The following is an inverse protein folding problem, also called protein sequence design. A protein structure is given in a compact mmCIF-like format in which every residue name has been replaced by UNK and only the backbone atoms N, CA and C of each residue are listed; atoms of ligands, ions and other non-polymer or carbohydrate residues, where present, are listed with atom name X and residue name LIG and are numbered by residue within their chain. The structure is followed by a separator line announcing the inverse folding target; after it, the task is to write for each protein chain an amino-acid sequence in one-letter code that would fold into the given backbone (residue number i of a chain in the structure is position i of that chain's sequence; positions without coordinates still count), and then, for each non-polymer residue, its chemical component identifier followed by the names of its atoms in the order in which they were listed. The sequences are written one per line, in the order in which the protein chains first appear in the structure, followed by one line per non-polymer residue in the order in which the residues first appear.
data_IF_835722439442
#
_entry.id   IF_835722439442
#
_cell.length_a   1.000
_cell.length_b   1.000
_cell.length_c   1.000
_cell.angle_alpha   90.00
_cell.angle_beta   90.00
_cell.angle_gamma   90.00
#
_symmetry.space_group_name_H-M   'P 1'
#
loop_
_entity.id
_entity.type
_entity.pdbx_description
1 polymer ?
#
# COMPACT_ATOMS: atom_id res chain seq x y z
N UNK A 1 -26.09 30.80 48.65
CA UNK A 1 -25.47 29.54 48.27
C UNK A 1 -24.47 29.66 47.60
N UNK A 2 -23.41 29.45 48.38
CA UNK A 2 -22.17 29.33 48.15
C UNK A 2 -21.68 28.20 47.35
N UNK A 3 -21.13 28.22 45.90
CA UNK A 3 -20.42 27.15 45.57
C UNK A 3 -19.49 27.10 45.87
N UNK A 4 -18.33 26.22 46.60
CA UNK A 4 -16.80 26.41 46.74
C UNK A 4 -16.41 25.80 45.54
N UNK A 5 -15.65 26.31 44.95
CA UNK A 5 -14.82 26.00 43.85
C UNK A 5 -13.16 25.28 44.46
N UNK A 6 -13.23 23.79 44.41
CA UNK A 6 -12.50 23.01 44.85
C UNK A 6 -11.35 22.58 43.76
N UNK A 7 -9.61 23.06 43.88
CA UNK A 7 -9.10 23.00 43.54
C UNK A 7 -7.96 22.37 43.68
N UNK A 8 -8.14 20.97 42.58
CA UNK A 8 -7.83 19.70 42.17
C UNK A 8 -6.10 20.10 41.76
N UNK A 9 -5.63 19.57 43.21
CA UNK A 9 -3.59 19.89 42.84
C UNK A 9 -3.38 18.71 41.87
N UNK A 10 -2.76 19.58 40.53
CA UNK A 10 -2.32 18.55 40.05
C UNK A 10 -1.23 17.68 40.43
N UNK A 11 -0.87 16.50 40.75
CA UNK A 11 0.29 15.67 40.91
C UNK A 11 1.27 15.47 39.64
N UNK A 12 2.60 16.44 39.85
CA UNK A 12 2.92 16.12 38.46
C UNK A 12 3.61 14.73 38.49
N UNK A 13 3.66 13.89 38.50
CA UNK A 13 4.05 12.31 38.04
C UNK A 13 5.61 12.59 37.33
N UNK A 14 6.82 12.82 38.05
CA UNK A 14 7.74 12.66 37.58
C UNK A 14 8.24 11.57 36.65
N UNK A 15 7.82 11.54 35.09
CA UNK A 15 8.42 10.45 34.36
C UNK A 15 10.19 9.97 34.33
N UNK A 16 10.40 9.36 34.90
CA UNK A 16 11.84 8.71 34.79
C UNK A 16 11.91 8.44 33.41
N UNK A 17 13.18 9.70 33.14
CA UNK A 17 13.98 9.26 31.86
C UNK A 17 14.63 7.88 31.84
N UNK A 18 14.50 7.06 31.54
CA UNK A 18 15.32 6.13 30.90
C UNK A 18 16.50 6.49 30.13
N UNK A 19 17.32 5.90 30.80
CA UNK A 19 18.60 5.88 29.99
C UNK A 19 18.40 5.48 28.65
N UNK A 20 18.80 6.05 27.62
CA UNK A 20 18.63 5.62 26.18
C UNK A 20 20.29 4.70 25.60
N UNK A 21 20.01 3.47 26.15
CA UNK A 21 20.92 2.64 25.37
C UNK A 21 21.88 2.48 24.08
N UNK A 22 22.72 2.91 23.85
CA UNK A 22 23.29 3.16 22.38
C UNK A 22 23.22 1.57 21.72
N UNK A 23 22.36 1.54 20.07
CA UNK A 23 22.75 0.47 19.09
C UNK A 23 24.16 -0.14 19.20
N UNK A 24 23.81 -1.61 19.42
CA UNK A 24 24.64 -2.45 18.77
C UNK A 24 24.90 -2.46 17.48
N UNK A 25 26.25 -2.79 17.15
CA UNK A 25 26.91 -2.94 15.94
C UNK A 25 25.72 -4.21 15.32
N UNK A 26 25.45 -4.94 15.36
CA UNK A 26 24.56 -6.12 14.76
C UNK A 26 22.84 -4.85 13.72
N UNK A 27 22.70 -3.97 15.13
CA UNK A 27 21.26 -3.68 15.16
C UNK A 27 22.06 -2.35 14.24
N UNK A 28 22.55 -1.84 13.77
CA UNK A 28 23.30 -1.06 13.37
C UNK A 28 23.12 -1.88 11.71
N UNK A 29 24.18 -2.69 11.20
CA UNK A 29 23.89 -3.44 10.42
C UNK A 29 22.25 -3.91 9.95
N UNK A 30 21.74 -4.23 10.56
CA UNK A 30 20.48 -4.85 10.31
C UNK A 30 19.77 -3.38 9.91
N UNK A 31 19.40 -2.77 10.63
CA UNK A 31 19.23 -0.95 10.17
C UNK A 31 19.44 -0.78 9.14
N UNK A 32 20.63 -0.72 8.30
CA UNK A 32 21.42 -1.07 6.94
C UNK A 32 20.60 -2.29 5.74
N UNK A 33 20.43 -3.03 6.02
CA UNK A 33 19.81 -3.98 5.20
C UNK A 33 18.50 -3.68 4.05
N UNK A 34 18.83 -3.90 2.73
CA UNK A 34 18.30 -3.23 2.21
C UNK A 34 16.28 -3.94 2.28
N UNK A 35 16.62 -5.11 3.23
CA UNK A 35 15.17 -5.73 3.65
C UNK A 35 15.01 -5.52 4.68
N UNK A 36 15.48 -4.20 5.43
CA UNK A 36 15.24 -3.79 6.29
C UNK A 36 13.80 -3.01 6.18
N UNK A 37 12.95 -2.96 7.50
CA UNK A 37 11.61 -2.34 7.47
C UNK A 37 11.91 -0.96 7.79
N UNK A 38 11.71 0.09 6.85
CA UNK A 38 11.23 1.57 6.54
C UNK A 38 10.01 2.06 7.09
N UNK A 39 9.64 2.15 8.30
CA UNK A 39 7.98 2.55 8.84
C UNK A 39 8.26 3.55 9.71
N UNK A 40 7.02 4.48 9.25
CA UNK A 40 6.75 5.37 9.86
C UNK A 40 7.04 5.79 11.33
N UNK A 41 7.14 7.03 11.78
CA UNK A 41 7.67 7.08 13.41
C UNK A 41 6.65 6.56 14.22
N UNK A 42 5.74 6.58 13.88
CA UNK A 42 4.15 6.29 14.64
C UNK A 42 3.95 4.96 15.09
N UNK A 43 4.87 4.23 13.66
CA UNK A 43 4.49 3.20 13.45
C UNK A 43 4.87 1.75 15.20
N UNK A 44 4.40 1.29 15.68
CA UNK A 44 4.59 0.35 17.05
C UNK A 44 5.69 -0.57 16.62
N UNK A 45 6.63 -0.80 17.42
CA UNK A 45 7.62 -1.57 16.86
C UNK A 45 8.01 -3.15 17.08
N UNK A 46 6.83 -3.14 18.12
CA UNK A 46 6.65 -4.43 18.32
C UNK A 46 5.72 -5.18 17.01
N UNK A 47 5.40 -4.65 16.56
CA UNK A 47 4.51 -4.67 14.79
C UNK A 47 5.62 -5.25 14.11
N UNK A 48 6.50 -5.07 14.07
CA UNK A 48 7.44 -4.69 12.98
C UNK A 48 7.32 -6.36 12.22
N UNK A 49 7.59 -7.26 13.06
CA UNK A 49 7.79 -9.04 12.81
C UNK A 49 5.89 -9.11 12.30
N UNK A 50 5.62 -8.81 12.25
CA UNK A 50 3.60 -9.30 11.53
C UNK A 50 4.19 -8.76 10.14
N UNK A 51 4.71 -7.33 10.12
CA UNK A 51 4.83 -6.66 8.41
C UNK A 51 6.05 -8.27 8.27
N UNK A 52 6.75 -8.35 8.32
CA UNK A 52 7.68 -8.96 7.99
C UNK A 52 7.00 -10.53 7.81
N UNK A 53 6.72 -11.07 8.54
CA UNK A 53 5.35 -12.22 8.20
C UNK A 53 5.24 -12.60 6.65
N UNK A 54 4.25 -11.25 6.77
CA UNK A 54 3.51 -10.98 5.41
C UNK A 54 4.36 -10.99 4.32
N UNK A 55 5.58 -10.34 4.29
CA UNK A 55 6.41 -10.13 3.26
C UNK A 55 7.06 -11.68 2.83
N UNK A 56 7.73 -12.18 3.91
CA UNK A 56 8.00 -13.54 4.10
C UNK A 56 7.35 -14.74 4.34
N UNK A 57 6.09 -14.47 3.47
CA UNK A 57 4.69 -15.26 3.29
C UNK A 57 5.07 -16.49 2.34
N UNK A 58 6.03 -17.37 2.05
CA UNK A 58 6.45 -18.59 1.56
C UNK A 58 4.46 -19.21 1.39
N UNK A 59 3.48 -18.93 0.36
CA UNK A 59 2.91 -19.68 0.26
C UNK A 59 3.26 -21.25 -0.88
N UNK A 60 2.73 -21.88 -0.71
CA UNK A 60 2.90 -22.73 -2.38
C UNK A 60 2.00 -22.64 -3.33
N UNK A 61 1.39 -20.95 -2.86
CA UNK A 61 0.36 -20.71 -3.89
C UNK A 61 1.04 -19.23 -4.94
N UNK A 62 0.52 -18.52 -5.64
CA UNK A 62 0.77 -17.69 -6.70
C UNK A 62 1.24 -16.33 -5.85
N UNK A 63 1.11 -16.30 -4.89
CA UNK A 63 1.49 -14.98 -3.81
C UNK A 63 2.89 -14.62 -3.57
N UNK A 64 3.38 -13.54 -3.72
CA UNK A 64 4.62 -13.43 -3.48
C UNK A 64 5.29 -11.96 -3.50
N UNK A 65 5.99 -11.62 -2.61
CA UNK A 65 6.68 -10.14 -2.22
C UNK A 65 6.29 -9.62 -3.45
N UNK A 66 6.87 -8.54 -3.95
CA UNK A 66 7.77 -7.79 -4.91
C UNK A 66 8.83 -7.98 -5.67
N UNK A 67 9.59 -8.04 -4.39
CA UNK A 67 11.08 -8.63 -4.63
C UNK A 67 11.68 -10.09 -4.70
N UNK A 68 10.44 -11.14 -3.94
CA UNK A 68 10.65 -12.38 -3.81
C UNK A 68 9.99 -13.47 -5.16
N UNK A 69 9.98 -12.64 -6.16
CA UNK A 69 9.44 -12.91 -7.48
C UNK A 69 10.64 -14.57 -7.67
N UNK A 70 9.81 -15.16 -8.21
CA UNK A 70 10.58 -16.79 -8.81
C UNK A 70 10.99 -16.65 -10.12
N UNK A 71 12.35 -17.17 -10.24
CA UNK A 71 13.08 -16.79 -11.84
C UNK A 71 12.55 -17.40 -12.81
N UNK A 72 11.37 -18.35 -12.98
CA UNK A 72 10.76 -19.20 -13.35
C UNK A 72 9.38 -18.76 -13.94
N UNK A 73 9.51 -17.13 -14.36
CA UNK A 73 7.87 -16.80 -14.37
C UNK A 73 8.50 -16.55 -16.01
N UNK A 74 7.34 -16.59 -16.52
CA UNK A 74 6.75 -16.23 -17.91
C UNK A 74 5.44 -15.41 -18.62
N UNK A 75 5.59 -14.51 -19.66
CA UNK A 75 4.80 -13.63 -20.04
C UNK A 75 3.78 -14.40 -20.63
N UNK A 76 2.57 -14.31 -20.07
CA UNK A 76 1.44 -15.40 -21.03
C UNK A 76 -0.20 -14.38 -20.80
N UNK A 77 -0.49 -14.46 -22.17
CA UNK A 77 -1.21 -13.79 -22.34
C UNK A 77 -1.39 -13.41 -24.30
N UNK A 78 -1.94 -12.37 -24.88
CA UNK A 78 -1.72 -12.12 -26.35
C UNK A 78 -0.63 -11.32 -26.72
N UNK A 79 -0.68 -10.46 -28.13
CA UNK A 79 0.24 -9.69 -28.02
C UNK A 79 0.22 -8.33 -28.13
N UNK A 80 -0.81 -8.17 -27.43
CA UNK A 80 -0.78 -6.67 -26.77
C UNK A 80 -0.87 -6.23 -25.24
N UNK A 81 -1.61 -7.29 -24.46
CA UNK A 81 -1.26 -7.72 -23.27
C UNK A 81 -1.21 -8.80 -22.48
N UNK A 82 -0.38 -9.17 -21.85
CA UNK A 82 -0.05 -10.04 -21.01
C UNK A 82 0.42 -9.81 -19.42
N UNK A 83 0.35 -11.12 -18.80
CA UNK A 83 0.38 -11.32 -17.34
C UNK A 83 1.78 -12.11 -17.23
N UNK A 84 2.01 -11.38 -15.83
CA UNK A 84 3.61 -12.12 -15.51
C UNK A 84 3.15 -13.08 -14.76
N UNK A 85 3.15 -14.73 -14.85
CA UNK A 85 2.46 -16.10 -14.62
C UNK A 85 3.89 -16.36 -14.31
N UNK A 86 3.48 -17.75 -13.21
CA UNK A 86 4.13 -19.05 -12.68
C UNK A 86 3.68 -20.48 -13.58
N UNK A 87 3.92 -20.87 -14.68
CA UNK A 87 3.06 -21.54 -15.59
C UNK A 87 1.69 -21.00 -16.10
N UNK A 88 0.63 -21.44 -16.07
CA UNK A 88 0.13 -20.78 -16.95
C UNK A 88 -0.77 -19.44 -16.03
N UNK A 89 -0.76 -19.72 -14.59
CA UNK A 89 -1.19 -19.03 -13.63
C UNK A 89 -1.26 -17.52 -13.46
N UNK A 90 -1.58 -16.20 -13.58
CA UNK A 90 -1.08 -15.08 -13.11
C UNK A 90 -0.34 -15.17 -11.74
N UNK A 91 0.87 -14.45 -11.54
CA UNK A 91 1.41 -14.05 -9.63
C UNK A 91 0.41 -12.87 -9.23
N UNK A 92 0.32 -13.14 -8.01
CA UNK A 92 -0.05 -12.32 -7.20
C UNK A 92 0.95 -12.01 -6.27
N UNK A 93 1.15 -10.50 -6.84
CA UNK A 93 2.54 -9.96 -6.05
C UNK A 93 1.63 -8.85 -4.80
N UNK A 94 2.18 -8.94 -4.11
CA UNK A 94 2.00 -8.16 -2.49
C UNK A 94 3.08 -7.35 -2.94
N UNK A 95 2.57 -5.98 -1.92
CA UNK A 95 3.15 -4.84 -2.44
C UNK A 95 2.58 -4.26 -0.93
N UNK A 96 3.45 -4.16 0.21
CA UNK A 96 3.30 -3.26 1.28
C UNK A 96 4.04 -1.83 1.39
N UNK A 97 2.83 -1.17 1.85
CA UNK A 97 3.79 0.29 1.38
C UNK A 97 2.80 1.41 2.86
N UNK A 98 3.24 2.27 2.77
CA UNK A 98 2.31 3.51 3.54
C UNK A 98 1.23 3.73 2.34
N UNK A 99 0.15 4.04 2.67
CA UNK A 99 -0.87 4.73 1.85
C UNK A 99 -0.98 6.35 1.37
N UNK A 100 -0.11 6.59 0.34
CA UNK A 100 0.26 8.00 -0.02
C UNK A 100 -1.00 8.26 -0.69
N UNK A 101 -1.71 7.99 -1.04
CA UNK A 101 -2.86 8.68 -2.15
C UNK A 101 -3.57 7.42 -2.61
N UNK A 102 -5.15 7.87 -3.01
CA UNK A 102 -6.15 6.75 -3.44
C UNK A 102 -7.04 7.64 -3.95
N UNK A 103 -7.06 7.35 -5.15
CA UNK A 103 -8.25 7.95 -5.84
C UNK A 103 -9.33 6.72 -6.53
N UNK A 104 -10.69 7.02 -6.60
CA UNK A 104 -11.59 6.41 -7.09
C UNK A 104 -12.44 7.14 -8.21
N UNK A 105 -12.66 6.60 -9.29
CA UNK A 105 -13.00 7.56 -10.76
C UNK A 105 -14.34 6.69 -10.85
N UNK A 106 -15.65 6.87 -10.88
CA UNK A 106 -16.60 6.26 -11.45
C UNK A 106 -17.05 8.14 -12.84
N UNK A 107 -17.34 7.53 -14.22
CA UNK A 107 -17.83 8.37 -15.02
C UNK A 107 -19.08 8.22 -15.42
N UNK A 108 -20.00 8.55 -15.64
CA UNK A 108 -21.43 7.94 -16.34
C UNK A 108 -21.42 8.35 -17.99
N UNK A 109 -20.59 9.29 -18.37
CA UNK A 109 -20.38 9.47 -20.14
C UNK A 109 -19.52 8.49 -20.84
N UNK A 110 -18.56 7.72 -20.29
CA UNK A 110 -17.75 6.46 -21.12
C UNK A 110 -18.10 5.59 -20.29
N UNK A 111 -19.17 5.23 -19.00
CA UNK A 111 -19.02 4.04 -18.04
C UNK A 111 -17.83 3.75 -17.93
N UNK A 112 -16.63 4.36 -17.23
CA UNK A 112 -15.33 4.58 -16.92
C UNK A 112 -15.05 4.18 -15.24
N UNK A 113 -14.75 3.01 -15.05
CA UNK A 113 -14.73 3.33 -13.37
C UNK A 113 -12.83 3.03 -13.33
N UNK A 114 -12.39 3.71 -12.34
CA UNK A 114 -10.84 3.55 -12.56
C UNK A 114 -10.49 3.43 -10.83
N UNK A 115 -9.39 2.87 -10.14
CA UNK A 115 -9.05 2.95 -8.95
C UNK A 115 -7.76 3.29 -9.16
N UNK A 116 -7.19 3.86 -8.00
CA UNK A 116 -5.48 3.91 -8.09
C UNK A 116 -4.92 4.35 -7.12
N UNK A 117 -4.12 3.40 -6.75
CA UNK A 117 -3.29 3.42 -5.06
C UNK A 117 -1.86 3.76 -5.41
N UNK A 118 -1.30 4.67 -4.27
CA UNK A 118 0.04 5.47 -5.15
C UNK A 118 0.64 5.09 -3.27
N UNK A 119 2.17 4.19 -3.20
CA UNK A 119 2.45 3.87 -2.20
C UNK A 119 4.15 3.98 -1.71
N UNK A 120 3.91 4.25 -0.72
CA UNK A 120 5.74 4.24 -0.16
C UNK A 120 6.35 3.11 0.34
N UNK A 121 6.74 2.07 0.00
CA UNK A 121 7.31 1.23 0.16
C UNK A 121 8.37 0.93 1.05
N UNK A 122 7.93 0.01 2.19
CA UNK A 122 8.78 -0.35 3.32
C UNK A 122 10.30 -1.03 3.13
N UNK A 123 10.58 -1.19 1.94
CA UNK A 123 11.73 -1.90 1.53
C UNK A 123 12.60 -1.43 0.72
N UNK A 124 13.63 -0.90 0.80
CA UNK A 124 14.28 -0.50 -0.36
C UNK A 124 14.51 -1.73 -1.44
N UNK A 125 14.46 -2.88 -1.11
CA UNK A 125 14.88 -4.02 -2.40
C UNK A 125 13.54 -4.28 -2.96
N UNK A 126 12.16 -4.02 -2.64
CA UNK A 126 10.99 -3.82 -3.12
C UNK A 126 10.96 -2.53 -3.99
N UNK A 127 11.63 -0.99 -3.58
CA UNK A 127 11.72 0.00 -4.61
C UNK A 127 12.68 -0.64 -5.75
N UNK A 128 13.66 -1.31 -5.26
CA UNK A 128 14.39 -1.95 -6.71
C UNK A 128 13.92 -2.90 -7.41
N UNK A 129 13.40 -3.71 -6.76
CA UNK A 129 12.26 -4.64 -7.70
C UNK A 129 11.05 -3.98 -8.57
N UNK A 130 10.51 -3.05 -7.88
CA UNK A 130 9.62 -2.00 -8.80
C UNK A 130 10.55 -1.24 -9.42
N UNK A 131 10.89 -0.80 -9.73
CA UNK A 131 12.56 0.22 -10.41
C UNK A 131 12.70 -0.65 -11.82
N UNK A 132 12.97 -2.03 -11.70
CA UNK A 132 13.34 -2.78 -12.64
C UNK A 132 12.28 -3.92 -13.14
N UNK A 133 11.00 -3.63 -12.44
CA UNK A 133 9.91 -4.62 -13.29
C UNK A 133 8.65 -3.86 -13.82
N UNK A 134 8.41 -2.35 -13.52
CA UNK A 134 8.18 -1.58 -13.73
C UNK A 134 8.50 -0.44 -14.90
N UNK A 135 8.27 -0.32 -15.78
CA UNK A 135 8.51 0.25 -16.90
C UNK A 135 8.14 1.76 -16.73
N UNK A 136 7.49 2.25 -16.04
CA UNK A 136 6.80 2.85 -15.74
C UNK A 136 6.54 4.03 -14.80
N UNK A 137 8.14 3.70 -13.90
CA UNK A 137 7.78 4.03 -12.57
C UNK A 137 7.74 5.32 -12.94
N UNK A 138 7.02 6.12 -12.20
CA UNK A 138 6.49 8.11 -12.22
C UNK A 138 8.58 8.46 -12.34
N UNK A 139 7.90 9.34 -13.60
CA UNK A 139 9.43 10.04 -13.66
C UNK A 139 9.32 11.56 -12.69
N UNK A 140 10.81 11.47 -12.86
CA UNK A 140 11.42 11.86 -10.92
C UNK A 140 11.26 13.12 -10.80
N UNK A 141 9.81 13.87 -11.31
CA UNK A 141 9.49 14.72 -10.95
C UNK A 141 8.18 14.98 -9.86
N UNK A 142 7.61 13.36 -9.88
CA UNK A 142 6.28 13.56 -8.85
C UNK A 142 7.20 12.45 -7.85
N UNK A 143 7.85 12.48 -7.10
CA UNK A 143 9.05 11.58 -6.26
C UNK A 143 7.89 11.25 -5.17
N UNK A 144 6.63 11.83 -4.85
CA UNK A 144 5.95 11.78 -3.73
C UNK A 144 5.70 10.31 -3.81
N UNK A 145 5.95 9.20 -4.33
CA UNK A 145 5.69 8.15 -4.03
C UNK A 145 6.31 6.91 -4.63
N UNK A 146 6.60 5.74 -4.58
CA UNK A 146 7.26 4.95 -5.08
C UNK A 146 6.67 4.25 -6.40
N UNK A 147 5.05 4.01 -6.14
CA UNK A 147 4.43 2.78 -6.61
C UNK A 147 3.18 3.52 -6.82
N UNK A 148 2.57 2.97 -8.27
CA UNK A 148 1.05 2.89 -8.23
C UNK A 148 0.25 1.50 -8.99
N UNK A 149 -0.74 1.17 -8.43
CA UNK A 149 -1.64 0.20 -8.41
C UNK A 149 -2.54 0.72 -9.00
N UNK A 150 -2.97 -0.17 -10.40
CA UNK A 150 -4.43 0.82 -10.56
C UNK A 150 -5.46 -0.31 -11.47
N UNK A 151 -6.39 -0.02 -10.70
CA UNK A 151 -7.70 -0.76 -11.45
C UNK A 151 -8.31 -0.01 -12.39
N UNK A 152 -8.59 -0.84 -13.77
CA UNK A 152 -9.44 0.09 -14.71
C UNK A 152 -10.45 -1.36 -15.40
N UNK A 153 -11.76 -0.64 -15.69
CA UNK A 153 -12.73 -1.33 -16.23
C UNK A 153 -13.67 -0.55 -17.31
N UNK A 154 -13.45 -1.03 -18.11
CA UNK A 154 -13.90 0.10 -19.38
C UNK A 154 -16.00 -0.68 -19.11
N UNK A 155 -16.99 0.61 -19.65
CA UNK A 155 -17.83 0.18 -19.96
C UNK A 155 -18.60 -1.01 -18.06
N UNK A 156 -18.14 -0.12 -17.34
CA UNK A 156 -18.53 -0.56 -16.01
C UNK A 156 -18.65 0.89 -14.70
N UNK A 157 -19.61 0.77 -14.68
CA UNK A 157 -19.87 2.12 -13.48
C UNK A 157 -19.63 1.79 -12.20
N UNK A 158 -19.26 0.38 -11.77
CA UNK A 158 -18.84 0.00 -10.29
C UNK A 158 -17.47 0.75 -10.12
N UNK A 159 -17.54 1.49 -9.07
CA UNK A 159 -16.67 1.53 -7.93
C UNK A 159 -15.59 0.22 -7.54
N UNK A 160 -14.41 1.03 -7.75
CA UNK A 160 -13.65 -0.82 -7.05
C UNK A 160 -14.11 -0.86 -5.57
N UNK A 161 -14.41 -1.71 -5.19
CA UNK A 161 -14.99 -2.04 -3.58
C UNK A 161 -13.96 -3.37 -2.90
N UNK A 162 -12.82 -3.43 -3.16
CA UNK A 162 -12.17 -4.98 -2.63
C UNK A 162 -11.07 -4.34 -1.10
N UNK A 163 -11.51 -3.57 -0.72
CA UNK A 163 -11.42 -3.17 0.34
C UNK A 163 -11.39 -4.10 1.55
N UNK A 164 -10.10 -4.74 2.28
CA UNK A 164 -10.01 -5.34 3.63
C UNK A 164 -9.67 -4.53 4.50
N UNK A 165 -10.56 -5.43 6.01
CA UNK A 165 -9.86 -4.88 7.27
C UNK A 165 -8.80 -6.48 7.61
N UNK A 166 -7.49 -5.58 7.80
CA UNK A 166 -6.65 -6.52 7.96
C UNK A 166 -5.52 -6.35 9.30
N UNK A 167 -6.69 -5.29 10.11
CA UNK A 167 -5.61 -4.94 11.19
C UNK A 167 -5.38 -5.74 12.46
N UNK A 168 -6.61 -7.05 12.58
CA UNK A 168 -6.09 -8.14 13.48
C UNK A 168 -5.12 -9.32 12.87
N UNK A 169 -5.65 -9.91 11.69
CA UNK A 169 -4.76 -11.05 11.44
C UNK A 169 -4.98 -10.74 9.67
N UNK A 170 -3.76 -10.83 9.07
CA UNK A 170 -3.73 -11.16 7.50
C UNK A 170 -4.48 -12.64 7.12
N UNK A 171 -5.40 -12.66 6.51
CA UNK A 171 -6.28 -14.06 6.27
C UNK A 171 -6.37 -14.07 4.41
N UNK A 172 -6.79 -15.25 4.18
CA UNK A 172 -7.44 -15.57 2.73
C UNK A 172 -8.72 -13.97 2.68
N UNK A 173 -8.50 -13.48 1.49
CA UNK A 173 -9.48 -12.28 1.37
C UNK A 173 -11.18 -12.66 1.78
N UNK A 174 -11.41 -14.11 1.60
CA UNK A 174 -12.60 -14.64 2.24
C UNK A 174 -12.68 -14.46 3.82
N UNK A 175 -11.86 -14.40 4.14
CA UNK A 175 -11.95 -14.34 5.78
C UNK A 175 -11.65 -13.02 6.40
N UNK A 176 -11.50 -12.18 5.39
CA UNK A 176 -11.25 -11.29 5.98
C UNK A 176 -12.49 -10.15 6.21
N UNK A 177 -13.04 -9.13 7.24
CA UNK A 177 -13.45 -7.87 7.05
C UNK A 177 -13.72 -7.33 5.31
N UNK A 178 -14.69 -7.40 4.74
CA UNK A 178 -14.90 -6.23 3.95
C UNK A 178 -15.44 -5.25 4.44
N UNK A 179 -14.60 -4.04 4.37
CA UNK A 179 -14.36 -2.59 4.54
C UNK A 179 -14.71 -1.55 3.44
N UNK A 180 -15.50 -0.58 3.99
CA UNK A 180 -15.41 0.52 2.76
C UNK A 180 -13.91 1.47 2.48
N UNK A 181 -14.34 1.88 1.04
CA UNK A 181 -12.78 2.46 0.90
C UNK A 181 -13.05 3.60 1.80
N UNK A 182 -13.84 4.37 2.55
CA UNK A 182 -13.58 5.43 3.18
C UNK A 182 -12.90 5.12 4.42
N UNK A 183 -12.87 3.89 4.63
CA UNK A 183 -11.79 3.40 6.19
C UNK A 183 -10.41 3.65 5.60
N UNK A 184 -9.95 3.56 4.81
CA UNK A 184 -8.43 3.62 4.00
C UNK A 184 -8.09 5.28 3.76
N UNK A 185 -7.16 5.78 4.62
CA UNK A 185 -6.85 6.94 4.82
C UNK A 185 -5.06 7.34 4.57
N UNK A 186 -4.69 8.15 3.81
CA UNK A 186 -3.52 8.34 3.56
C UNK A 186 -2.98 8.36 4.86
N UNK A 187 -1.37 7.79 5.13
CA UNK A 187 -0.86 7.17 6.10
C UNK A 187 -0.80 6.45 6.69
N UNK A 188 -1.79 5.21 6.34
CA UNK A 188 -2.89 3.89 6.45
C UNK A 188 -1.10 3.01 5.82
N UNK A 189 -1.07 1.71 7.30
CA UNK A 189 -0.07 1.16 6.17
C UNK A 189 -0.96 0.24 5.23
N UNK A 190 -0.99 -0.40 4.80
CA UNK A 190 -1.90 -1.03 3.82
C UNK A 190 -1.25 -2.09 3.51
N UNK A 191 -1.67 -3.38 3.00
CA UNK A 191 -1.28 -4.62 1.35
C UNK A 191 -1.68 -4.53 0.56
N UNK A 192 -1.14 -4.19 -0.58
CA UNK A 192 -1.80 -4.36 -1.85
C UNK A 192 -1.46 -5.59 -2.64
N UNK A 193 -2.36 -6.30 -3.21
CA UNK A 193 -2.34 -7.17 -3.64
C UNK A 193 -2.63 -6.92 -5.30
N UNK A 194 -1.36 -7.40 -6.23
CA UNK A 194 -1.75 -6.79 -7.42
C UNK A 194 -1.09 -8.26 -8.59
N UNK A 195 -1.54 -8.45 -9.83
CA UNK A 195 -0.84 -8.32 -11.14
C UNK A 195 -0.17 -7.64 -11.53
N UNK A 196 1.26 -8.21 -12.47
CA UNK A 196 2.08 -7.81 -12.96
C UNK A 196 1.59 -7.88 -14.45
N UNK A 197 1.10 -6.88 -14.97
CA UNK A 197 0.72 -6.82 -16.56
C UNK A 197 1.54 -5.98 -17.20
N UNK A 198 1.78 -6.17 -18.68
CA UNK A 198 2.36 -5.62 -19.41
C UNK A 198 1.37 -5.52 -20.97
N UNK A 199 1.77 -3.95 -21.56
CA UNK A 199 0.90 -3.97 -22.48
C UNK A 199 1.78 -3.52 -23.84
N UNK A 200 1.83 -3.60 -24.70
CA UNK A 200 2.39 -3.08 -26.12
C UNK A 200 2.56 -1.74 -25.99
N UNK A 201 3.26 -0.86 -26.14
CA UNK A 201 3.47 0.76 -26.17
C UNK A 201 2.73 1.08 -27.22
N UNK A 202 2.34 1.62 -27.85
CA UNK A 202 1.58 2.19 -29.25
C UNK A 202 3.04 2.71 -29.95
N UNK A 203 4.01 3.60 -29.86
CA UNK A 203 4.78 3.80 -30.38
C UNK A 203 6.45 3.30 -29.74
N UNK A 204 6.35 2.70 -31.12
CA UNK A 204 7.60 1.71 -31.10
C UNK A 204 9.46 2.66 -30.24
N UNK A 205 10.07 1.76 -29.88
CA UNK A 205 11.06 2.89 -29.38
C UNK A 205 12.13 3.07 -30.65
N UNK A 206 13.54 3.73 -30.03
CA UNK A 206 13.96 4.76 -31.08
C UNK A 206 14.45 3.92 -32.27
N UNK A 207 14.85 2.40 -31.49
CA UNK A 207 15.40 1.42 -32.42
C UNK A 207 14.37 0.85 -33.36
N UNK A 208 12.83 1.08 -33.41
CA UNK A 208 11.65 0.51 -33.90
C UNK A 208 11.38 -0.55 -33.30
N UNK A 209 11.92 -1.36 -32.11
CA UNK A 209 11.11 -2.63 -31.64
C UNK A 209 10.67 -2.24 -30.71
N UNK A 210 9.48 -3.17 -30.88
CA UNK A 210 8.16 -3.25 -30.32
C UNK A 210 8.36 -2.96 -28.37
N UNK A 211 7.77 -1.82 -27.96
CA UNK A 211 8.41 -1.54 -26.55
C UNK A 211 7.09 -2.23 -25.66
N UNK A 212 7.50 -2.70 -24.79
CA UNK A 212 6.27 -2.93 -23.73
C UNK A 212 6.48 -1.96 -22.29
N UNK A 213 5.18 -1.58 -22.11
CA UNK A 213 5.03 -0.86 -20.91
C UNK A 213 4.11 -1.97 -19.57
N UNK A 214 5.05 -1.94 -18.78
CA UNK A 214 4.52 -2.69 -17.35
C UNK A 214 4.26 -1.85 -15.87
N UNK A 215 3.35 -2.58 -15.86
CA UNK A 215 2.15 -1.73 -14.69
C UNK A 215 1.67 -2.88 -13.51
N UNK A 216 1.12 -2.43 -12.35
CA UNK A 216 0.25 -3.16 -11.97
C UNK A 216 -0.94 -2.92 -11.57
N UNK A 217 -1.74 -4.22 -12.23
CA UNK A 217 -3.32 -4.08 -12.00
C UNK A 217 -3.57 -4.53 -10.46
N UNK A 218 -4.64 -3.26 -9.75
CA UNK A 218 -5.12 -3.71 -8.43
C UNK A 218 -6.17 -4.83 -8.33
N UNK A 219 -6.17 -5.39 -7.46
CA UNK A 219 -6.79 -6.64 -7.03
C UNK A 219 -7.59 -6.03 -5.80
N UNK A 220 -6.74 -6.06 -4.72
CA UNK A 220 -7.30 -5.60 -3.22
C UNK A 220 -6.60 -4.77 -2.70
N UNK A 221 -7.07 -4.33 -1.58
CA UNK A 221 -6.41 -3.76 -0.81
C UNK A 221 -6.73 -4.03 0.71
N UNK A 222 -5.80 -3.98 1.38
CA UNK A 222 -6.09 -4.71 2.99
C UNK A 222 -5.42 -3.58 4.08
N UNK A 223 -5.99 -3.09 4.84
CA UNK A 223 -5.48 -2.26 5.65
C UNK A 223 -4.90 -2.95 6.98
N UNK A 224 -3.33 -2.67 6.94
CA UNK A 224 -2.74 -3.81 8.22
C UNK A 224 -2.54 -2.72 9.51
N UNK A 225 -2.56 -1.92 9.62
CA UNK A 225 -2.18 -0.49 9.95
C UNK A 225 -2.76 0.35 10.02
N UNK A 226 -3.86 1.28 11.03
CA UNK A 226 -4.11 2.60 11.09
C UNK A 226 -3.48 3.68 11.34
N UNK A 227 -3.10 4.51 10.24
CA UNK A 227 -2.32 5.82 11.22
C UNK A 227 -2.91 6.43 12.43
N UNK A 228 -2.32 7.14 13.36
CA UNK A 228 -2.99 7.90 14.30
C UNK A 228 -3.91 8.81 13.56
N UNK A 229 -4.98 8.81 13.90
CA UNK A 229 -5.93 10.03 13.25
C UNK A 229 -6.29 10.77 14.47
N UNK A 230 -6.56 12.39 14.62
CA UNK A 230 -7.15 13.49 15.06
C UNK A 230 -8.34 13.39 14.79
N UNK A 231 -9.54 12.87 15.94
CA UNK A 231 -10.75 13.11 15.75
C UNK A 231 -10.89 14.58 15.71
N UNK A 232 -11.72 15.28 14.85
CA UNK A 232 -11.50 16.78 14.57
C UNK A 232 -13.07 16.30 15.14
N UNK A 233 -13.60 16.67 16.59
CA UNK A 233 -14.90 16.93 17.25
C UNK A 233 -15.76 17.78 15.99
N UNK A 234 -16.93 16.82 15.69
CA UNK A 234 -17.70 17.71 15.09
C UNK A 234 -18.01 18.73 15.66
N UNK A 235 -17.57 20.16 15.98
CA UNK A 235 -18.05 21.12 16.41
C UNK A 235 -19.70 21.35 15.64
N UNK A 236 -20.32 21.61 16.33
CA UNK A 236 -22.04 21.45 15.80
C UNK A 236 -22.37 22.43 14.78
N UNK A 237 -22.30 21.81 13.46
CA UNK A 237 -22.40 22.20 12.22
C UNK A 237 -23.70 22.82 11.99
N UNK A 238 -23.57 23.88 13.26
CA UNK A 238 -25.15 24.80 12.74
C UNK A 238 -24.59 25.53 11.26
N UNK A 239 -23.61 25.38 10.55
CA UNK A 239 -23.34 26.16 9.06
C UNK A 239 -24.99 25.25 8.01
N UNK A 240 -25.49 26.56 7.62
CA UNK A 240 -26.96 26.28 7.22
C UNK A 240 -25.91 26.67 5.43
N UNK A 241 -25.31 25.70 5.32
CA UNK A 241 -24.94 25.59 3.78
C UNK A 241 -26.62 25.24 3.01
N UNK A 242 -27.61 26.54 2.70
CA UNK A 242 -28.52 26.19 1.55
C UNK A 242 -27.64 26.43 0.08
N UNK A 243 -28.38 25.15 -0.41
CA UNK A 243 -27.69 24.62 -2.17
C UNK A 243 -29.36 25.28 -2.85
#
# INVERSE_FOLDING_TARGET
MERGVETQRIETQSVAVQAITPPTDEELKLATSPEALQVPIWFPQVSLKRLQDILDLERPDTHFALSKLPRETLWVGNTDTSFLCSGDTPLTILVLGVLHGMTLISRDDNEEAAALVALDLLRDIDREAAKRLISDVPKPWDQLTDIEVYHYKPQCQTVFDNFYDATEVYATKRRMPKISASCVATGDVVLVDAHLMRFRAENPDASGQTAFVTKLRLISVSTVFRAPRTVVAEEEADFGWTI
#
